data_IF_834833655672
#
_entry.id   IF_834833655672
#
_cell.length_a   1.000
_cell.length_b   1.000
_cell.length_c   1.000
_cell.angle_alpha   90.00
_cell.angle_beta   90.00
_cell.angle_gamma   90.00
#
_symmetry.space_group_name_H-M   'P 1'
#
loop_
_entity.id
_entity.type
_entity.pdbx_description
1 polymer ?
#
# COMPACT_ATOMS: atom_id res chain seq x y z
N UNK A 1 -11.27 6.95 2.91
CA UNK A 1 -9.66 7.60 3.18
C UNK A 1 -10.30 9.03 3.53
N UNK A 2 -10.82 9.97 3.37
CA UNK A 2 -11.14 11.42 3.49
C UNK A 2 -11.62 11.35 5.19
N UNK A 3 -12.37 10.67 5.63
CA UNK A 3 -12.71 10.90 7.28
C UNK A 3 -11.73 11.32 8.22
N UNK A 4 -10.39 10.75 8.12
CA UNK A 4 -9.81 10.62 9.29
C UNK A 4 -8.94 12.36 8.71
N UNK A 5 -8.23 12.18 7.70
CA UNK A 5 -7.76 13.11 6.91
C UNK A 5 -8.44 14.78 7.51
N UNK A 6 -9.64 14.66 7.64
CA UNK A 6 -10.60 15.79 8.12
C UNK A 6 -10.75 15.78 9.46
N UNK A 7 -10.57 15.25 10.23
CA UNK A 7 -10.52 14.94 11.44
C UNK A 7 -9.41 15.63 11.81
N UNK A 8 -8.05 15.39 11.26
CA UNK A 8 -6.86 16.14 11.37
C UNK A 8 -6.98 17.42 10.93
N UNK A 9 -7.46 17.98 9.84
CA UNK A 9 -7.07 19.53 9.54
C UNK A 9 -8.55 19.99 10.36
N UNK A 10 -9.61 19.79 11.25
CA UNK A 10 -10.54 20.46 11.68
C UNK A 10 -9.44 20.74 13.72
N UNK A 11 -8.99 19.60 13.80
CA UNK A 11 -8.10 19.59 15.28
C UNK A 11 -6.92 20.87 14.61
N UNK A 12 -6.13 21.09 13.39
CA UNK A 12 -5.39 21.99 13.11
C UNK A 12 -6.48 23.40 13.13
N UNK A 13 -7.89 23.61 13.35
CA UNK A 13 -8.13 24.95 12.60
C UNK A 13 -8.71 24.99 11.32
N UNK A 14 -8.21 24.53 10.62
CA UNK A 14 -8.39 24.12 8.91
C UNK A 14 -9.93 23.43 8.64
N UNK A 15 -9.97 24.47 7.68
CA UNK A 15 -11.39 23.77 6.58
C UNK A 15 -11.22 22.28 6.46
N UNK A 16 -12.31 21.80 6.49
CA UNK A 16 -12.06 20.18 5.74
C UNK A 16 -12.38 20.50 4.22
N UNK A 17 -11.31 19.69 3.78
CA UNK A 17 -11.83 19.32 2.12
C UNK A 17 -12.97 18.97 1.47
N UNK A 18 -13.43 19.17 1.29
CA UNK A 18 -14.33 18.70 0.22
C UNK A 18 -13.74 17.70 -0.79
N UNK A 19 -14.78 16.41 -0.64
CA UNK A 19 -14.45 15.92 -1.31
C UNK A 19 -15.17 15.71 -2.90
N UNK A 20 -14.09 16.02 -3.49
CA UNK A 20 -14.31 15.90 -5.09
C UNK A 20 -14.46 14.63 -5.67
N UNK A 21 -15.40 14.63 -6.00
CA UNK A 21 -15.88 12.79 -6.64
C UNK A 21 -14.85 12.20 -8.02
N UNK A 22 -13.74 13.18 -8.36
CA UNK A 22 -12.94 13.81 -9.23
C UNK A 22 -11.85 11.96 -9.38
N UNK A 23 -12.40 10.43 -9.92
CA UNK A 23 -11.41 10.07 -10.17
C UNK A 23 -10.72 11.08 -11.04
N UNK A 24 -9.23 10.72 -10.70
CA UNK A 24 -8.12 11.02 -11.33
C UNK A 24 -8.41 9.74 -12.87
N UNK A 25 -8.85 10.23 -13.91
CA UNK A 25 -8.74 9.57 -15.30
C UNK A 25 -7.26 8.82 -15.82
N UNK A 26 -7.07 7.74 -14.89
CA UNK A 26 -5.90 6.93 -14.86
C UNK A 26 -6.11 5.67 -16.46
N UNK A 27 -5.07 6.47 -17.08
CA UNK A 27 -4.82 5.74 -18.29
C UNK A 27 -4.67 4.35 -18.03
N UNK A 28 -6.02 3.67 -18.59
CA UNK A 28 -5.91 1.91 -17.99
C UNK A 28 -5.05 1.52 -19.76
N UNK A 29 -3.84 0.35 -19.29
CA UNK A 29 -4.17 -0.69 -20.22
C UNK A 29 -5.42 -1.35 -20.82
N UNK A 30 -6.19 -1.40 -21.70
CA UNK A 30 -7.35 -2.44 -21.85
C UNK A 30 -7.04 -3.23 -22.49
N UNK A 31 -7.44 -4.62 -22.66
CA UNK A 31 -7.06 -5.99 -23.71
C UNK A 31 -7.87 -5.72 -24.37
N UNK A 32 -7.45 -5.66 -26.06
CA UNK A 32 -8.59 -5.41 -27.40
C UNK A 32 -9.46 -6.48 -27.10
N UNK A 33 -9.15 -8.01 -27.24
CA UNK A 33 -9.57 -9.02 -26.81
C UNK A 33 -10.60 -9.03 -25.46
N UNK A 34 -10.37 -8.59 -24.81
CA UNK A 34 -11.25 -8.74 -22.79
C UNK A 34 -11.11 -7.65 -22.53
N UNK A 35 -12.07 -6.42 -22.73
CA UNK A 35 -12.06 -5.02 -21.78
C UNK A 35 -12.51 -5.66 -20.58
N UNK A 36 -12.65 -6.54 -20.20
CA UNK A 36 -12.73 -6.56 -19.00
C UNK A 36 -11.90 -6.93 -17.96
N UNK A 37 -10.98 -7.87 -18.39
CA UNK A 37 -9.78 -7.57 -18.34
C UNK A 37 -8.72 -7.06 -17.26
N UNK A 38 -8.13 -6.94 -16.62
CA UNK A 38 -7.35 -6.32 -15.58
C UNK A 38 -5.68 -6.43 -16.31
N UNK A 39 -5.06 -5.24 -16.27
CA UNK A 39 -3.55 -5.16 -16.30
C UNK A 39 -3.42 -5.68 -15.13
N UNK A 40 -2.18 -6.44 -15.03
CA UNK A 40 -1.26 -7.30 -13.85
C UNK A 40 0.10 -7.23 -14.60
N UNK A 41 0.82 -6.88 -13.74
CA UNK A 41 2.32 -6.75 -13.46
C UNK A 41 3.00 -7.28 -12.56
N UNK A 42 3.53 -8.60 -12.29
CA UNK A 42 4.50 -9.11 -11.31
C UNK A 42 5.64 -9.29 -11.67
N UNK A 43 6.39 -7.78 -10.57
CA UNK A 43 8.16 -7.49 -10.54
C UNK A 43 7.76 -6.78 -12.19
N UNK A 44 9.55 -6.94 -12.49
CA UNK A 44 9.72 -6.51 -13.99
C UNK A 44 9.63 -7.43 -15.10
N UNK A 45 9.75 -8.49 -14.66
CA UNK A 45 9.75 -9.70 -15.90
C UNK A 45 8.61 -10.05 -16.86
N UNK A 46 6.95 -10.32 -15.80
CA UNK A 46 5.62 -10.79 -16.57
C UNK A 46 4.72 -9.65 -16.19
N UNK A 47 4.17 -9.40 -17.35
CA UNK A 47 3.31 -8.27 -17.88
C UNK A 47 2.15 -9.19 -18.92
N UNK A 48 0.64 -8.91 -18.36
CA UNK A 48 -0.29 -9.95 -18.65
C UNK A 48 -1.32 -9.44 -18.04
N UNK A 49 -2.24 -9.47 -19.11
CA UNK A 49 -4.06 -9.41 -18.73
C UNK A 49 -4.71 -10.65 -17.91
N UNK A 50 -5.22 -10.38 -16.58
CA UNK A 50 -5.30 -11.29 -15.22
C UNK A 50 -6.73 -10.98 -15.20
N UNK A 51 -7.34 -11.87 -14.44
CA UNK A 51 -8.52 -11.39 -13.36
C UNK A 51 -8.20 -12.16 -11.73
N UNK A 52 -8.37 -11.05 -11.01
CA UNK A 52 -8.64 -11.44 -9.26
C UNK A 52 -9.02 -12.56 -8.75
N UNK A 53 -8.97 -13.76 -8.41
CA UNK A 53 -9.54 -14.34 -7.99
C UNK A 53 -9.59 -14.08 -6.46
N UNK A 54 -10.93 -14.60 -5.64
CA UNK A 54 -10.87 -14.35 -4.27
C UNK A 54 -11.67 -15.72 -3.49
N UNK A 55 -10.52 -16.66 -2.80
CA UNK A 55 -10.71 -17.53 -2.55
C UNK A 55 -11.71 -18.06 -1.14
N UNK A 56 -12.41 -18.13 -0.71
CA UNK A 56 -13.00 -18.23 0.40
C UNK A 56 -12.54 -20.02 1.15
N UNK A 57 -11.83 -20.31 2.39
CA UNK A 57 -11.67 -21.46 2.26
C UNK A 57 -11.89 -21.93 4.00
N UNK A 58 -12.06 -23.11 4.10
CA UNK A 58 -12.37 -23.74 5.64
C UNK A 58 -11.17 -24.02 6.04
N UNK A 59 -10.61 -24.41 7.44
CA UNK A 59 -9.95 -24.24 8.71
C UNK A 59 -9.31 -25.14 8.21
N UNK A 60 -9.37 -26.68 7.38
CA UNK A 60 -8.71 -27.47 6.62
C UNK A 60 -8.20 -27.88 5.88
N UNK A 61 -8.51 -25.88 4.84
CA UNK A 61 -7.93 -25.88 3.46
C UNK A 61 -9.03 -26.33 2.64
N UNK A 62 -9.83 -26.89 2.78
CA UNK A 62 -11.33 -27.06 1.33
C UNK A 62 -11.38 -25.61 1.09
N UNK A 63 -11.47 -25.48 -0.58
CA UNK A 63 -12.02 -24.33 -1.07
C UNK A 63 -13.46 -24.65 -1.34
N UNK A 64 -14.00 -22.98 -0.28
CA UNK A 64 -15.98 -23.54 -0.49
C UNK A 64 -15.95 -23.21 -1.17
N UNK A 65 -15.47 -21.47 -2.07
CA UNK A 65 -16.40 -20.72 -2.77
C UNK A 65 -14.90 -19.97 -3.69
N UNK A 66 -14.99 -19.30 -4.53
CA UNK A 66 -14.14 -18.53 -5.55
C UNK A 66 -14.76 -17.81 -6.44
N UNK A 67 -14.54 -16.16 -6.08
CA UNK A 67 -15.34 -15.22 -6.71
C UNK A 67 -13.84 -14.14 -7.49
N UNK A 68 -14.33 -14.65 -8.88
CA UNK A 68 -13.36 -13.76 -9.59
C UNK A 68 -14.19 -12.23 -10.04
N UNK A 69 -13.24 -11.45 -9.90
CA UNK A 69 -13.45 -10.06 -10.18
C UNK A 69 -12.19 -9.12 -10.87
N UNK A 70 -12.55 -8.24 -11.09
CA UNK A 70 -11.66 -7.26 -12.04
C UNK A 70 -10.26 -6.94 -11.41
N UNK A 71 -9.23 -6.51 -11.88
CA UNK A 71 -8.04 -5.99 -11.00
C UNK A 71 -8.53 -4.30 -10.72
N UNK A 72 -9.05 -4.14 -11.81
CA UNK A 72 -9.56 -2.83 -12.08
C UNK A 72 -10.22 -2.28 -10.88
N UNK A 73 -11.49 -3.26 -10.25
CA UNK A 73 -12.39 -2.92 -9.41
C UNK A 73 -11.99 -3.48 -7.88
N UNK A 74 -10.90 -4.16 -7.76
CA UNK A 74 -10.36 -4.34 -6.36
C UNK A 74 -10.37 -2.84 -5.84
N UNK A 75 -11.44 -2.77 -4.49
CA UNK A 75 -11.46 -1.68 -3.71
C UNK A 75 -9.99 -1.47 -2.81
N UNK A 76 -9.56 -0.43 -3.04
CA UNK A 76 -7.62 -0.41 -2.23
C UNK A 76 -7.65 -0.36 -0.74
N UNK A 77 -9.09 -1.57 -0.61
CA UNK A 77 -9.37 -1.99 0.54
C UNK A 77 -8.83 -3.23 1.31
N UNK A 78 -8.35 -4.01 -0.17
CA UNK A 78 -8.05 -5.23 -0.02
C UNK A 78 -5.99 -5.56 -0.15
N UNK A 79 -5.73 -4.56 -0.48
CA UNK A 79 -4.85 -4.84 -0.26
C UNK A 79 -4.14 -4.72 1.27
N UNK A 80 -2.96 -5.90 1.30
CA UNK A 80 -3.21 -6.03 2.69
C UNK A 80 -2.35 -4.71 3.51
N UNK A 81 -2.41 -4.33 4.39
CA UNK A 81 -2.17 -3.34 5.01
C UNK A 81 -0.54 -2.85 4.83
N UNK A 82 -0.05 -4.03 4.49
CA UNK A 82 1.70 -4.58 4.24
C UNK A 82 2.34 -3.99 3.05
N UNK A 83 1.15 -4.27 1.99
CA UNK A 83 1.54 -3.69 0.16
C UNK A 83 1.24 -2.23 0.78
N UNK A 84 0.23 -1.51 0.95
CA UNK A 84 0.45 -0.05 1.39
C UNK A 84 1.16 0.51 2.09
N UNK A 85 1.59 -0.28 3.14
CA UNK A 85 2.78 -0.13 3.89
C UNK A 85 4.20 0.13 3.25
N UNK A 86 4.70 -0.94 1.71
CA UNK A 86 5.36 -0.83 1.35
C UNK A 86 5.38 0.37 0.69
N UNK A 87 4.44 0.79 0.06
CA UNK A 87 4.32 1.63 -0.93
C UNK A 87 4.30 3.08 -0.50
N UNK A 88 3.81 3.01 0.80
CA UNK A 88 4.26 4.49 1.83
C UNK A 88 5.89 4.58 2.15
N UNK A 89 6.48 3.83 2.19
CA UNK A 89 8.00 3.90 1.94
C UNK A 89 8.62 4.38 1.03
N UNK A 90 8.06 5.34 0.22
CA UNK A 90 9.15 5.39 -0.87
C UNK A 90 10.43 5.54 -0.85
N UNK A 91 11.22 4.60 -1.25
CA UNK A 91 12.88 4.33 -1.06
C UNK A 91 13.11 5.64 -1.81
N UNK A 92 13.41 6.79 -1.24
CA UNK A 92 14.38 7.70 -1.75
C UNK A 92 15.38 7.46 -2.58
N UNK A 93 15.87 8.16 -3.58
CA UNK A 93 17.45 8.05 -4.46
C UNK A 93 18.05 7.62 -3.57
N UNK A 94 19.30 6.31 -3.55
CA UNK A 94 20.39 6.29 -2.63
C UNK A 94 20.87 7.32 -2.27
N UNK A 95 21.63 8.13 -3.06
CA UNK A 95 22.53 8.76 -2.85
C UNK A 95 21.78 10.06 -2.03
N UNK A 96 20.91 10.16 -1.44
CA UNK A 96 20.52 11.21 -0.40
C UNK A 96 20.25 10.06 1.19
N UNK A 97 19.98 10.90 2.03
CA UNK A 97 19.92 10.79 4.04
C UNK A 97 18.41 9.69 3.39
N UNK A 98 18.45 8.43 4.08
CA UNK A 98 17.59 7.79 4.04
C UNK A 98 16.69 8.45 5.05
N UNK A 99 15.09 8.47 4.85
CA UNK A 99 14.35 8.71 5.65
C UNK A 99 14.42 7.62 6.72
N UNK A 100 14.95 6.34 6.95
CA UNK A 100 15.23 5.91 8.29
C UNK A 100 16.11 6.53 9.27
N UNK A 101 17.06 7.63 8.91
CA UNK A 101 18.16 7.87 9.57
C UNK A 101 17.17 9.45 10.50
N UNK A 102 15.52 9.50 10.04
CA UNK A 102 15.29 10.94 10.31
C UNK A 102 14.39 9.99 11.92
N UNK A 103 14.22 10.17 13.02
CA UNK A 103 13.24 9.87 14.50
C UNK A 103 12.66 10.46 14.53
N UNK A 104 10.99 10.30 14.37
CA UNK A 104 9.57 10.46 14.81
C UNK A 104 9.65 10.98 16.55
N UNK A 105 9.96 11.93 16.89
CA UNK A 105 9.29 12.12 18.33
C UNK A 105 7.96 12.38 18.25
N UNK A 106 6.76 11.48 18.67
CA UNK A 106 5.55 11.42 19.24
C UNK A 106 5.25 12.32 20.12
N UNK A 107 5.77 13.11 21.20
CA UNK A 107 5.53 14.22 22.21
C UNK A 107 5.79 15.25 21.35
N UNK A 108 6.69 15.27 20.87
CA UNK A 108 6.55 17.08 20.30
C UNK A 108 6.16 16.90 18.33
N UNK A 109 5.64 15.79 18.38
CA UNK A 109 5.36 16.25 16.77
C UNK A 109 6.35 16.61 15.93
N UNK A 110 7.45 15.90 15.67
CA UNK A 110 8.55 16.26 15.18
C UNK A 110 9.48 15.16 14.42
N UNK A 111 10.06 15.68 13.58
CA UNK A 111 11.24 14.52 13.00
C UNK A 111 12.67 15.19 13.37
N UNK A 112 13.39 14.27 14.01
CA UNK A 112 14.69 15.07 14.66
C UNK A 112 15.87 14.62 13.81
N UNK A 113 16.58 15.11 12.38
CA UNK A 113 17.48 14.77 11.86
C UNK A 113 19.00 14.24 12.01
N UNK A 114 19.74 13.22 11.79
CA UNK A 114 21.04 13.40 12.01
C UNK A 114 22.02 14.38 12.38
N UNK A 115 21.92 15.27 11.91
CA UNK A 115 22.20 16.30 12.46
C UNK A 115 22.00 17.43 13.78
N UNK A 116 21.24 16.70 14.42
CA UNK A 116 20.20 16.74 15.97
C UNK A 116 19.20 18.23 15.32
N UNK A 117 18.77 18.33 14.29
CA UNK A 117 18.01 19.18 13.85
C UNK A 117 16.32 19.13 13.74
N UNK A 118 15.37 19.98 14.62
CA UNK A 118 14.35 19.34 14.50
C UNK A 118 13.94 19.64 13.14
N UNK A 119 12.43 18.68 12.14
CA UNK A 119 11.86 19.31 11.28
C UNK A 119 10.90 19.48 12.16
N UNK A 120 9.82 20.37 11.96
CA UNK A 120 8.71 21.07 12.44
C UNK A 120 7.13 20.14 11.41
N UNK A 121 6.08 20.04 11.70
CA UNK A 121 4.95 19.84 11.23
C UNK A 121 4.88 20.86 10.59
N UNK A 122 4.15 20.81 9.04
CA UNK A 122 3.41 22.44 8.57
C UNK A 122 2.02 21.91 8.15
N UNK A 123 1.82 20.94 7.22
CA UNK A 123 0.37 21.02 6.82
C UNK A 123 0.24 19.24 6.19
N UNK A 124 -0.64 19.12 6.29
CA UNK A 124 -1.70 17.81 5.77
C UNK A 124 -2.12 17.91 4.41
N UNK A 125 -1.73 17.14 3.29
CA UNK A 125 -2.14 17.03 1.98
C UNK A 125 -3.49 16.44 2.01
N UNK A 126 -4.44 16.62 0.94
CA UNK A 126 -5.49 15.76 0.61
C UNK A 126 -5.27 14.13 0.36
N UNK A 127 -3.87 14.20 0.14
CA UNK A 127 -3.49 12.55 -0.15
C UNK A 127 -3.37 12.03 1.14
N UNK A 128 -3.74 12.19 2.39
CA UNK A 128 -3.47 12.12 3.96
C UNK A 128 -1.98 11.94 4.30
N UNK A 129 -0.60 12.53 3.51
CA UNK A 129 0.28 12.95 3.86
C UNK A 129 0.62 14.31 4.92
N UNK A 130 1.09 14.40 5.99
CA UNK A 130 1.53 15.02 7.05
C UNK A 130 2.98 15.50 6.53
N UNK A 131 2.91 17.06 6.41
CA UNK A 131 4.62 17.48 6.02
C UNK A 131 5.46 17.94 7.24
N UNK A 132 6.57 17.48 7.13
CA UNK A 132 7.17 18.07 8.57
C UNK A 132 8.99 19.01 7.48
N UNK A 133 9.10 19.98 8.09
CA UNK A 133 10.12 20.87 7.48
C UNK A 133 11.09 21.31 8.15
N UNK A 134 12.42 21.25 7.73
CA UNK A 134 13.39 21.60 8.20
C UNK A 134 13.48 23.36 8.07
N UNK A 135 14.26 23.80 9.12
CA UNK A 135 14.57 25.24 9.38
C UNK A 135 15.59 25.44 8.08
N UNK A 136 15.40 26.53 7.02
CA UNK A 136 16.51 26.79 5.92
C UNK A 136 17.55 27.23 6.46
N UNK A 137 17.72 28.23 7.39
CA UNK A 137 18.83 28.90 8.05
C UNK A 137 19.59 28.18 8.83
N UNK A 138 19.07 27.27 9.45
CA UNK A 138 19.76 26.07 10.07
C UNK A 138 20.54 25.44 8.76
N UNK A 139 20.21 24.72 8.20
CA UNK A 139 20.24 24.01 7.01
C UNK A 139 21.31 24.18 6.04
N UNK A 140 21.46 25.76 5.47
CA UNK A 140 22.52 26.50 5.07
C UNK A 140 24.25 25.90 5.42
N UNK A 141 23.96 25.95 6.72
CA UNK A 141 25.57 25.43 7.48
C UNK A 141 25.51 24.32 7.78
N UNK A 142 25.00 23.34 7.34
CA UNK A 142 24.81 22.36 7.66
C UNK A 142 25.92 21.59 6.86
N UNK A 143 26.82 20.77 7.26
CA UNK A 143 28.10 19.90 6.54
C UNK A 143 27.49 18.56 5.44
N UNK A 144 26.09 18.06 6.50
CA UNK A 144 25.17 16.93 5.57
C UNK A 144 24.41 17.57 4.70
N UNK A 145 24.51 18.98 4.21
CA UNK A 145 23.19 19.51 3.15
C UNK A 145 23.48 18.83 1.81
N UNK A 146 24.50 18.47 1.25
CA UNK A 146 24.72 17.70 0.21
C UNK A 146 23.96 16.44 -0.11
N UNK A 147 24.15 15.28 1.01
CA UNK A 147 23.96 14.38 1.17
C UNK A 147 21.89 14.63 1.77
N UNK A 148 21.58 15.60 2.04
CA UNK A 148 20.19 15.40 3.15
C UNK A 148 18.98 16.35 1.89
N UNK A 149 19.43 17.04 1.00
CA UNK A 149 18.42 17.95 0.13
C UNK A 149 18.85 18.42 -0.98
N UNK A 150 18.48 18.76 -2.42
CA UNK A 150 18.75 19.68 -3.64
C UNK A 150 18.40 20.74 -3.78
N UNK A 151 16.93 20.95 -2.83
CA UNK A 151 16.36 22.25 -2.63
C UNK A 151 17.05 23.83 -2.56
N UNK A 152 16.80 24.36 -3.91
CA UNK A 152 17.29 25.64 -4.02
C UNK A 152 17.33 26.28 -2.72
N UNK A 153 16.35 26.25 -1.97
CA UNK A 153 15.75 26.88 -0.42
C UNK A 153 16.48 26.01 0.39
N UNK A 154 17.19 25.64 0.31
CA UNK A 154 18.07 24.17 1.51
C UNK A 154 17.21 23.56 2.62
N UNK A 155 16.00 23.28 1.94
CA UNK A 155 14.60 22.74 2.88
C UNK A 155 14.90 21.47 2.70
N UNK A 156 14.76 20.64 4.37
CA UNK A 156 14.51 19.34 4.26
C UNK A 156 12.48 18.66 4.13
N UNK A 157 12.20 18.48 3.42
CA UNK A 157 10.85 17.83 3.85
C UNK A 157 10.43 16.39 3.68
N UNK A 158 10.35 15.90 4.82
CA UNK A 158 9.75 14.73 5.48
C UNK A 158 8.02 14.39 5.07
N UNK A 159 7.86 13.47 4.62
CA UNK A 159 6.14 13.22 4.65
C UNK A 159 5.85 12.03 5.33
N UNK A 160 5.01 12.01 6.27
CA UNK A 160 4.54 10.94 7.19
C UNK A 160 2.85 11.02 6.90
N UNK A 161 2.19 9.70 6.50
CA UNK A 161 1.09 9.49 6.19
C UNK A 161 0.61 9.14 7.71
N UNK A 162 -1.03 9.64 7.42
CA UNK A 162 -1.70 9.49 8.71
C UNK A 162 -1.51 8.40 9.56
N UNK A 163 -1.70 7.29 8.94
CA UNK A 163 -1.72 6.11 9.42
C UNK A 163 -0.43 5.20 9.53
N UNK A 164 0.71 5.80 9.54
CA UNK A 164 2.19 4.90 9.84
C UNK A 164 2.24 5.15 11.12
N UNK A 165 1.38 5.23 12.25
CA UNK A 165 1.05 4.83 13.87
C UNK A 165 0.24 3.86 13.81
N UNK A 166 -0.72 3.69 12.44
CA UNK A 166 -1.22 2.15 12.73
C UNK A 166 -0.51 0.89 11.98
N UNK A 167 0.04 1.39 11.38
CA UNK A 167 1.48 0.54 10.57
C UNK A 167 2.31 -0.01 11.65
N UNK A 168 2.88 1.17 12.30
CA UNK A 168 4.07 0.71 13.35
C UNK A 168 3.57 -0.16 13.91
N UNK A 169 2.34 0.19 14.71
CA UNK A 169 1.67 -0.42 15.51
C UNK A 169 1.26 -1.81 15.08
N UNK A 170 0.96 -1.87 13.99
CA UNK A 170 0.72 -3.61 13.27
C UNK A 170 2.38 -4.47 13.01
N UNK A 171 2.97 -3.59 13.13
CA UNK A 171 4.78 -4.20 12.94
C UNK A 171 4.58 -4.92 13.90
N UNK A 172 4.87 -3.80 15.24
CA UNK A 172 5.11 -4.23 16.65
C UNK A 172 4.36 -5.57 16.55
N UNK A 173 2.73 -5.41 16.55
CA UNK A 173 1.65 -6.77 17.04
C UNK A 173 2.41 -8.03 16.04
N UNK A 174 2.83 -7.86 15.24
CA UNK A 174 3.37 -8.67 14.12
C UNK A 174 4.88 -10.03 14.79
N UNK A 175 5.44 -9.17 15.65
CA UNK A 175 6.59 -9.76 16.16
C UNK A 175 6.26 -10.25 18.02
N UNK A 176 4.95 -10.15 18.16
CA UNK A 176 4.14 -10.29 19.12
C UNK A 176 4.30 -12.00 19.40
N UNK A 177 4.45 -13.07 20.34
CA UNK A 177 4.12 -14.47 20.36
C UNK A 177 2.95 -15.27 19.93
N UNK A 178 2.21 -14.30 20.19
CA UNK A 178 0.92 -14.99 19.28
C UNK A 178 0.41 -14.77 18.02
N UNK A 179 0.86 -13.33 17.41
CA UNK A 179 1.06 -13.16 16.19
C UNK A 179 1.95 -14.17 15.63
N UNK A 180 3.13 -14.40 16.00
CA UNK A 180 4.22 -15.21 14.95
C UNK A 180 3.39 -16.67 15.00
N UNK A 181 3.05 -16.95 16.04
CA UNK A 181 2.36 -18.53 16.00
C UNK A 181 0.77 -18.62 15.01
N UNK A 182 0.29 -17.38 15.07
CA UNK A 182 -0.85 -17.58 13.81
C UNK A 182 -0.18 -17.23 12.38
N UNK A 183 0.72 -16.38 12.02
CA UNK A 183 1.61 -16.23 11.01
C UNK A 183 2.11 -17.12 10.84
N UNK A 184 2.74 -18.08 10.99
CA UNK A 184 3.34 -19.82 10.92
C UNK A 184 2.33 -20.75 10.40
N UNK A 185 1.17 -20.55 10.70
CA UNK A 185 -0.18 -21.10 10.91
C UNK A 185 -0.65 -20.54 8.88
N UNK A 186 -0.55 -19.34 8.67
CA UNK A 186 -0.83 -19.20 7.46
C UNK A 186 0.05 -19.58 6.47
N UNK A 187 1.13 -20.01 6.34
CA UNK A 187 1.65 -20.53 5.08
C UNK A 187 1.13 -22.01 5.00
N UNK A 188 0.94 -22.79 6.28
CA UNK A 188 0.59 -24.01 6.02
C UNK A 188 -0.75 -24.41 5.47
N UNK A 189 -2.21 -23.91 5.15
CA UNK A 189 -3.02 -24.23 4.85
C UNK A 189 -3.75 -23.41 3.71
N UNK A 190 -2.57 -21.78 3.50
CA UNK A 190 -3.02 -21.05 2.33
C UNK A 190 -2.16 -21.45 1.01
N UNK A 191 -1.10 -21.79 1.65
CA UNK A 191 -0.13 -22.24 0.53
C UNK A 191 -0.87 -23.39 -0.57
N UNK A 192 -0.94 -24.51 0.29
CA UNK A 192 -1.86 -25.33 -0.22
C UNK A 192 -2.43 -25.73 -1.19
N UNK A 193 -3.78 -24.70 -0.57
CA UNK A 193 -5.12 -24.22 -0.82
C UNK A 193 -4.79 -23.58 -2.38
N UNK A 194 -3.53 -22.43 -2.81
CA UNK A 194 -3.41 -21.93 -3.68
C UNK A 194 -2.85 -22.93 -4.95
N UNK A 195 -1.85 -23.55 -4.32
CA UNK A 195 -1.20 -24.67 -5.31
C UNK A 195 -2.16 -25.88 -5.80
N UNK A 196 -3.11 -26.38 -5.28
CA UNK A 196 -4.48 -26.85 -5.27
C UNK A 196 -5.29 -26.65 -6.48
N UNK A 197 -5.52 -25.53 -6.04
CA UNK A 197 -6.29 -24.25 -6.81
C UNK A 197 -5.50 -24.15 -8.33
N UNK A 198 -4.48 -24.23 -7.96
CA UNK A 198 -3.30 -23.52 -9.53
C UNK A 198 -3.23 -25.19 -10.29
N UNK A 199 -3.10 -25.96 -9.90
CA UNK A 199 -2.87 -27.35 -10.05
C UNK A 199 -4.48 -28.24 -10.84
N UNK A 200 -5.27 -28.42 -9.67
CA UNK A 200 -6.27 -29.09 -9.90
C UNK A 200 -7.07 -28.48 -10.72
N UNK A 201 -7.61 -27.08 -10.13
CA UNK A 201 -9.05 -26.18 -10.53
C UNK A 201 -8.28 -25.83 -12.00
N UNK A 202 -7.25 -25.46 -12.36
CA UNK A 202 -6.79 -24.87 -13.35
C UNK A 202 -6.99 -23.60 -13.11
N UNK A 203 -6.63 -22.69 -12.31
CA UNK A 203 -7.14 -21.21 -12.04
C UNK A 203 -5.81 -20.39 -12.77
N UNK A 204 -4.96 -21.09 -12.90
CA UNK A 204 -3.63 -20.39 -13.34
C UNK A 204 -3.90 -19.65 -14.34
N UNK A 205 -4.82 -20.11 -15.60
CA UNK A 205 -4.92 -19.73 -16.77
C UNK A 205 -6.48 -19.53 -17.03
N UNK A 206 -7.31 -18.55 -17.33
CA UNK A 206 -8.73 -18.35 -18.40
C UNK A 206 -8.79 -18.95 -19.83
N UNK A 207 -9.52 -19.73 -20.07
CA UNK A 207 -9.68 -20.60 -21.72
C UNK A 207 -11.08 -19.36 -22.03
N UNK A 208 -11.57 -18.65 -21.18
CA UNK A 208 -12.34 -17.90 -21.49
C UNK A 208 -12.44 -16.36 -21.49
N UNK A 209 -13.39 -15.30 -22.31
CA UNK A 209 -12.83 -13.95 -22.02
C UNK A 209 -14.30 -13.80 -21.70
N UNK A 210 -14.64 -12.60 -21.34
CA UNK A 210 -15.72 -12.06 -20.30
C UNK A 210 -15.93 -12.81 -18.83
N UNK A 211 -16.12 -11.92 -17.84
CA UNK A 211 -16.42 -11.88 -16.36
C UNK A 211 -17.22 -13.30 -15.68
N UNK A 212 -18.21 -12.99 -16.62
CA UNK A 212 -19.66 -13.90 -15.63
C UNK A 212 -19.33 -15.22 -16.22
N UNK A 213 -18.23 -15.76 -17.67
CA UNK A 213 -18.08 -16.69 -18.34
C UNK A 213 -16.73 -17.44 -17.11
N UNK A 214 -15.90 -16.84 -17.03
CA UNK A 214 -14.63 -16.59 -16.06
C UNK A 214 -14.85 -17.11 -14.79
N UNK A 215 -16.45 -16.64 -13.96
CA UNK A 215 -16.80 -17.12 -13.15
C UNK A 215 -17.10 -18.25 -13.25
N UNK A 216 -18.50 -18.85 -14.12
CA UNK A 216 -19.01 -19.50 -13.83
C UNK A 216 -18.45 -21.00 -14.13
N UNK A 217 -17.27 -21.23 -15.10
CA UNK A 217 -16.46 -21.97 -15.31
C UNK A 217 -15.65 -22.15 -14.15
N UNK A 218 -15.57 -21.59 -13.32
CA UNK A 218 -14.48 -21.72 -11.75
C UNK A 218 -15.58 -22.48 -11.17
N UNK A 219 -16.65 -21.92 -11.24
CA UNK A 219 -17.37 -22.75 -9.63
C UNK A 219 -17.39 -23.98 -10.27
N UNK A 220 -17.64 -24.25 -11.57
CA UNK A 220 -17.93 -25.35 -12.19
C UNK A 220 -16.63 -26.34 -11.78
N UNK A 221 -15.17 -26.57 -11.73
CA UNK A 221 -13.95 -27.03 -11.53
C UNK A 221 -13.78 -27.23 -10.16
N UNK A 222 -14.17 -26.08 -9.07
CA UNK A 222 -14.39 -26.37 -7.77
C UNK A 222 -15.72 -27.91 -7.15
N UNK A 223 -16.62 -28.06 -8.13
CA UNK A 223 -17.53 -29.04 -8.03
C UNK A 223 -16.55 -30.97 -8.41
N UNK A 224 -15.91 -30.67 -9.25
CA UNK A 224 -15.01 -31.98 -9.69
C UNK A 224 -13.82 -32.66 -8.58
#
# INVERSE_FOLDING_TARGET
>A
MSYEINVQHQKEGKRPFILDKESELTERKISKADPESGYYVKGEREKQFAYSAHTACDKHGFVLDVMVILIAKLPLFFTDPFTTCITLYQTGKKEFLSLKMYVYDEYYDCYLCPGNQELIFSTVNRKGYRKYKSDPKKCMLCPLLNHCTQSEKHQKVNNRHVWVAYVEKAEHLQHTELNRKLYRHRKEPIERVFVYAKEKHGIRWTKYHVLEKVNLIQCLRLLQ
#
